data_IF_752866713535
#
_entry.id   IF_752866713535
#
_cell.length_a   1.000
_cell.length_b   1.000
_cell.length_c   1.000
_cell.angle_alpha   90.00
_cell.angle_beta   90.00
_cell.angle_gamma   90.00
#
_symmetry.space_group_name_H-M   'P 1'
#
loop_
_entity.id
_entity.type
_entity.pdbx_description
1 polymer ?
#
# COMPACT_ATOMS: atom_id res chain seq x y z
N UNK A 1 -9.76 -16.02 -19.30
CA UNK A 1 -11.08 -14.96 -19.81
C UNK A 1 -9.62 -14.11 -18.86
N UNK A 2 -9.37 -12.85 -19.96
CA UNK A 2 -8.95 -11.76 -19.38
C UNK A 2 -10.01 -10.85 -18.41
N UNK A 3 -9.92 -10.35 -17.51
CA UNK A 3 -10.35 -9.76 -16.30
C UNK A 3 -10.84 -8.71 -16.66
N UNK A 4 -12.18 -8.52 -16.15
CA UNK A 4 -13.23 -7.63 -16.73
C UNK A 4 -12.76 -5.98 -15.42
N UNK A 5 -11.73 -6.28 -14.41
CA UNK A 5 -11.22 -5.70 -13.48
C UNK A 5 -9.84 -4.82 -14.41
N UNK A 6 -9.41 -5.35 -15.34
CA UNK A 6 -8.14 -4.78 -16.05
C UNK A 6 -8.38 -4.05 -17.34
N UNK A 7 -7.43 -3.28 -17.72
CA UNK A 7 -7.98 -2.66 -19.32
C UNK A 7 -6.69 -3.36 -19.73
N UNK A 8 -7.20 -3.75 -21.29
CA UNK A 8 -6.60 -5.23 -21.82
C UNK A 8 -5.64 -4.08 -23.11
N UNK A 9 -4.19 -4.31 -23.20
CA UNK A 9 -3.27 -4.08 -24.07
C UNK A 9 -3.54 -5.22 -25.30
N UNK A 10 -3.45 -5.10 -26.93
CA UNK A 10 -3.80 -5.78 -27.51
C UNK A 10 -2.81 -5.33 -28.62
N UNK A 11 -2.10 -6.10 -28.97
CA UNK A 11 -1.30 -6.15 -30.38
C UNK A 11 -1.65 -7.03 -31.94
N UNK A 12 -1.67 -6.71 -32.88
CA UNK A 12 -1.62 -7.05 -34.18
C UNK A 12 -0.91 -6.81 -35.21
N UNK A 13 -0.48 -7.83 -36.36
CA UNK A 13 0.94 -7.32 -37.09
C UNK A 13 0.07 -6.17 -37.73
N UNK A 14 1.24 -4.97 -38.14
CA UNK A 14 0.78 -4.35 -39.12
C UNK A 14 1.12 -4.36 -40.53
N UNK A 15 0.03 -4.84 -40.90
CA UNK A 15 -0.21 -5.13 -42.18
C UNK A 15 -1.78 -4.52 -42.82
N UNK A 16 -1.75 -4.78 -44.12
CA UNK A 16 -3.17 -4.03 -45.18
C UNK A 16 -4.42 -4.38 -44.45
N UNK A 17 -4.45 -5.49 -42.94
CA UNK A 17 -5.59 -5.59 -42.63
C UNK A 17 -5.74 -5.05 -41.39
N UNK A 18 -4.48 -4.28 -41.02
CA UNK A 18 -4.33 -3.19 -39.77
C UNK A 18 -5.21 -1.59 -40.05
N UNK A 19 -5.14 -1.87 -41.14
CA UNK A 19 -6.10 -0.03 -41.86
C UNK A 19 -7.14 0.50 -41.66
N UNK A 20 -7.65 0.83 -40.42
CA UNK A 20 -8.38 1.58 -40.16
C UNK A 20 -9.62 0.21 -38.83
N UNK A 21 -8.78 -0.52 -37.95
CA UNK A 21 -9.21 -1.37 -37.24
C UNK A 21 -9.88 -0.57 -36.00
N UNK A 22 -9.48 0.51 -36.03
CA UNK A 22 -9.74 1.32 -34.57
C UNK A 22 -11.06 1.63 -35.12
N UNK A 23 -11.65 2.18 -36.63
CA UNK A 23 -12.88 2.19 -36.51
C UNK A 23 -13.93 1.55 -36.93
N UNK A 24 -13.28 0.08 -37.57
CA UNK A 24 -14.32 -1.08 -37.45
C UNK A 24 -14.83 -1.84 -36.37
N UNK A 25 -13.63 -2.03 -35.53
CA UNK A 25 -13.97 -2.86 -34.01
C UNK A 25 -14.07 -1.74 -33.08
N UNK A 26 -14.47 -0.20 -33.23
CA UNK A 26 -15.16 0.60 -32.37
C UNK A 26 -16.35 0.61 -32.74
N UNK A 27 -17.28 0.34 -33.93
CA UNK A 27 -18.00 0.02 -34.34
C UNK A 27 -18.45 -0.90 -34.31
N UNK A 28 -18.34 -2.07 -33.77
CA UNK A 28 -18.71 -3.39 -33.29
C UNK A 28 -18.86 -3.75 -31.99
N UNK A 29 -17.61 -3.28 -31.51
CA UNK A 29 -17.89 -3.64 -30.02
C UNK A 29 -19.00 -2.24 -29.42
N UNK A 30 -19.24 -1.16 -29.85
CA UNK A 30 -20.01 -0.05 -29.38
C UNK A 30 -21.43 -1.18 -29.61
N UNK A 31 -21.47 -1.71 -31.02
CA UNK A 31 -22.91 -2.21 -31.54
C UNK A 31 -23.47 -3.62 -30.40
N UNK A 32 -22.15 -4.64 -30.54
CA UNK A 32 -22.29 -5.75 -29.65
C UNK A 32 -22.42 -6.19 -28.14
N UNK A 33 -21.17 -5.08 -27.87
CA UNK A 33 -20.83 -5.04 -26.42
C UNK A 33 -21.29 -4.16 -25.77
N UNK A 34 -21.69 -2.57 -26.22
CA UNK A 34 -22.20 -1.95 -26.03
C UNK A 34 -21.09 -1.28 -25.26
N UNK A 35 -19.69 -1.30 -25.75
CA UNK A 35 -18.77 -0.29 -25.47
C UNK A 35 -18.79 0.93 -25.56
N UNK A 36 -18.59 2.22 -24.74
CA UNK A 36 -17.94 3.08 -25.43
C UNK A 36 -16.64 3.60 -26.31
N UNK A 37 -17.11 4.49 -27.02
CA UNK A 37 -16.37 4.89 -28.21
C UNK A 37 -15.04 5.16 -27.69
N UNK A 38 -15.02 5.68 -26.74
CA UNK A 38 -13.79 6.38 -25.61
C UNK A 38 -13.25 5.25 -24.57
N UNK A 39 -13.55 3.61 -24.56
CA UNK A 39 -13.41 2.82 -24.30
C UNK A 39 -12.24 1.83 -25.14
N UNK A 40 -12.04 2.68 -26.34
CA UNK A 40 -10.75 1.92 -27.28
C UNK A 40 -9.99 3.04 -27.87
N UNK A 41 -8.94 3.19 -27.90
CA UNK A 41 -8.08 3.64 -28.31
C UNK A 41 -6.72 2.95 -29.05
N UNK A 42 -5.82 3.66 -29.43
CA UNK A 42 -4.63 2.83 -30.81
C UNK A 42 -3.38 3.61 -30.13
N UNK A 43 -2.24 2.70 -29.59
CA UNK A 43 -1.05 3.18 -29.58
C UNK A 43 0.21 2.85 -30.22
N UNK A 44 1.17 3.30 -30.48
CA UNK A 44 2.28 2.63 -31.11
C UNK A 44 3.02 1.63 -30.15
N UNK A 45 3.25 0.59 -30.39
CA UNK A 45 4.25 -0.06 -30.04
C UNK A 45 5.57 0.31 -31.38
N UNK A 46 6.72 0.48 -29.96
CA UNK A 46 7.85 0.98 -30.40
C UNK A 46 8.62 -0.26 -31.04
N UNK A 47 9.81 -0.14 -32.23
CA UNK A 47 10.35 -0.94 -33.31
C UNK A 47 11.58 -1.14 -32.37
N UNK A 48 11.36 -2.09 -31.56
CA UNK A 48 12.63 -2.81 -30.31
C UNK A 48 13.65 -3.65 -31.46
N UNK A 49 14.48 -3.38 -30.67
CA UNK A 49 15.67 -4.29 -31.59
C UNK A 49 15.55 -6.21 -31.03
N UNK A 50 14.79 -6.80 -31.25
CA UNK A 50 14.48 -8.19 -31.62
C UNK A 50 15.18 -8.98 -30.44
N UNK A 51 16.74 -9.17 -30.93
CA UNK A 51 17.95 -9.69 -30.77
C UNK A 51 17.78 -11.32 -31.39
N UNK A 52 18.04 -12.42 -31.10
CA UNK A 52 18.27 -13.66 -31.26
C UNK A 52 16.58 -14.18 -30.49
N UNK A 53 16.42 -15.33 -31.53
CA UNK A 53 15.05 -16.45 -30.80
C UNK A 53 15.26 -16.91 -29.43
N UNK A 54 16.64 -17.08 -28.85
CA UNK A 54 16.88 -18.02 -27.58
C UNK A 54 16.65 -16.76 -26.64
N UNK A 55 16.78 -15.32 -26.66
CA UNK A 55 16.93 -14.38 -26.13
C UNK A 55 15.19 -13.91 -25.90
N UNK A 56 14.62 -13.98 -27.09
CA UNK A 56 13.48 -13.88 -26.79
C UNK A 56 12.04 -14.64 -25.90
N UNK A 57 12.55 -16.31 -26.14
CA UNK A 57 12.57 -17.34 -25.44
C UNK A 57 12.33 -17.13 -23.72
N UNK A 58 13.62 -16.76 -23.52
CA UNK A 58 14.44 -16.50 -22.11
C UNK A 58 13.57 -15.38 -21.81
N UNK A 59 13.46 -14.03 -21.98
CA UNK A 59 12.24 -13.22 -21.67
C UNK A 59 11.04 -13.20 -21.97
N UNK A 60 10.40 -14.24 -22.76
CA UNK A 60 9.51 -14.66 -22.61
C UNK A 60 8.69 -15.39 -21.12
N UNK A 61 9.82 -16.06 -20.72
CA UNK A 61 9.69 -17.00 -19.41
C UNK A 61 9.88 -16.00 -18.18
N UNK A 62 10.90 -14.72 -18.11
CA UNK A 62 11.29 -14.37 -16.65
C UNK A 62 10.26 -13.06 -16.63
N UNK A 63 9.55 -12.35 -17.83
CA UNK A 63 8.98 -11.25 -17.88
C UNK A 63 7.20 -11.53 -17.33
N UNK A 64 6.49 -12.70 -17.15
CA UNK A 64 5.58 -12.56 -15.91
C UNK A 64 5.88 -13.43 -14.69
N UNK A 65 6.99 -13.28 -14.48
CA UNK A 65 7.32 -12.71 -13.20
C UNK A 65 7.82 -11.82 -12.22
N UNK A 66 7.98 -10.88 -13.32
CA UNK A 66 8.51 -9.63 -13.42
C UNK A 66 7.06 -8.50 -13.11
N UNK A 67 6.41 -9.23 -13.91
CA UNK A 67 4.96 -8.84 -14.13
C UNK A 67 4.25 -8.14 -13.16
N UNK A 68 4.24 -9.84 -11.92
CA UNK A 68 3.72 -10.15 -11.04
C UNK A 68 4.25 -9.31 -9.61
N UNK A 69 5.89 -9.41 -9.91
CA UNK A 69 6.50 -8.11 -8.94
C UNK A 69 6.06 -6.97 -8.75
N UNK A 70 5.66 -5.65 -10.41
CA UNK A 70 5.88 -4.84 -10.66
C UNK A 70 4.07 -4.70 -10.22
N UNK A 71 2.98 -5.76 -10.45
CA UNK A 71 1.79 -5.02 -10.40
C UNK A 71 1.65 -5.18 -8.65
N UNK A 72 2.56 -6.17 -7.44
CA UNK A 72 2.77 -6.55 -6.27
C UNK A 72 3.09 -4.94 -5.69
N UNK A 73 3.87 -4.58 -6.17
CA UNK A 73 4.92 -3.19 -5.57
C UNK A 73 3.60 -2.02 -5.99
N UNK A 74 3.09 -1.86 -7.40
CA UNK A 74 2.30 -0.95 -7.06
C UNK A 74 0.75 -0.86 -6.21
N UNK A 75 0.27 -2.06 -6.12
CA UNK A 75 -0.57 -2.54 -5.03
C UNK A 75 -0.20 -1.96 -3.54
N UNK A 76 1.23 -2.64 -3.38
CA UNK A 76 1.40 -2.03 -1.86
C UNK A 76 1.19 -0.84 -1.57
N UNK A 77 2.11 -0.03 -2.85
CA UNK A 77 1.68 1.58 -2.33
C UNK A 77 0.05 2.28 -2.29
N UNK A 78 -0.68 1.76 -2.99
CA UNK A 78 -2.05 2.03 -3.26
C UNK A 78 -2.33 1.59 -1.54
N UNK A 79 -2.19 0.41 -1.01
CA UNK A 79 -2.51 0.10 0.08
C UNK A 79 -1.97 0.84 1.21
N UNK A 80 -0.63 1.57 1.01
CA UNK A 80 0.02 2.52 1.72
C UNK A 80 -0.83 3.50 2.27
N UNK A 81 -1.63 3.98 0.69
CA UNK A 81 -2.27 5.37 0.49
C UNK A 81 -3.71 5.42 1.30
N UNK A 82 -4.01 4.16 0.79
CA UNK A 82 -5.63 3.89 1.27
C UNK A 82 -5.22 4.02 3.24
N UNK A 83 -4.01 3.12 3.46
CA UNK A 83 -4.07 3.41 4.81
C UNK A 83 -3.69 4.87 5.69
N UNK A 84 -3.12 5.38 5.00
CA UNK A 84 -2.97 6.98 5.02
C UNK A 84 -4.03 7.99 5.30
N UNK A 85 -4.68 7.27 4.17
CA UNK A 85 -6.61 8.16 3.80
C UNK A 85 -7.59 7.75 4.32
N UNK A 86 -7.02 6.99 5.46
CA UNK A 86 -8.57 6.20 6.16
C UNK A 86 -9.66 5.53 5.37
N UNK A 87 -9.13 4.88 4.27
CA UNK A 87 -9.73 4.03 3.25
C UNK A 87 -11.05 5.04 3.14
N UNK A 88 -10.84 6.27 2.80
CA UNK A 88 -11.19 7.28 1.51
C UNK A 88 -11.34 7.06 0.58
N UNK A 89 -12.45 6.62 -0.37
CA UNK A 89 -12.11 6.47 -1.92
C UNK A 89 -11.85 7.60 -2.76
N UNK A 90 -12.92 8.51 -2.61
CA UNK A 90 -12.44 9.78 -3.19
C UNK A 90 -10.59 10.71 -2.89
N UNK A 91 -10.62 10.26 -1.77
CA UNK A 91 -9.27 10.82 -1.71
C UNK A 91 -8.24 9.72 -2.06
N UNK A 92 -8.34 8.99 -1.95
CA UNK A 92 -7.37 8.01 -2.43
C UNK A 92 -7.38 8.57 -4.21
N UNK A 93 -8.60 8.73 -5.02
CA UNK A 93 -8.49 8.60 -6.11
C UNK A 93 -7.79 9.97 -6.67
N UNK A 94 -7.57 11.01 -5.68
CA UNK A 94 -7.00 12.18 -6.28
C UNK A 94 -5.35 11.92 -6.10
N UNK A 95 -4.99 10.73 -5.41
CA UNK A 95 -3.81 10.72 -4.54
C UNK A 95 -3.15 9.45 -5.95
N UNK A 96 -3.83 8.93 -6.74
CA UNK A 96 -3.44 7.83 -7.61
C UNK A 96 -3.50 8.12 -9.02
N UNK A 97 -2.98 9.15 -9.34
CA UNK A 97 -3.06 9.86 -10.94
C UNK A 97 -1.49 9.32 -11.30
N UNK A 98 -1.65 9.49 -12.63
CA UNK A 98 -0.29 8.98 -13.43
C UNK A 98 -0.13 11.12 -14.22
N UNK A 99 1.07 11.24 -14.02
CA UNK A 99 1.20 12.50 -14.76
C UNK A 99 0.44 13.42 -14.50
N UNK A 100 -0.51 13.69 -13.36
CA UNK A 100 -1.90 14.07 -12.99
C UNK A 100 -2.59 14.07 -13.60
N UNK A 101 -2.86 12.53 -14.09
CA UNK A 101 -3.94 11.93 -15.17
C UNK A 101 -4.27 10.72 -14.39
N UNK A 102 -5.78 10.58 -14.59
CA UNK A 102 -6.03 8.91 -14.24
C UNK A 102 -5.73 8.02 -15.03
N UNK A 103 -5.17 7.07 -14.35
CA UNK A 103 -5.13 5.83 -15.18
C UNK A 103 -5.50 5.39 -16.70
N UNK A 104 -6.99 5.61 -16.56
CA UNK A 104 -7.46 5.35 -17.82
C UNK A 104 -7.24 6.88 -18.90
N UNK A 105 -7.14 7.77 -18.66
CA UNK A 105 -6.94 8.61 -19.60
C UNK A 105 -5.38 8.72 -19.61
N UNK A 106 -4.43 8.03 -18.98
CA UNK A 106 -2.88 7.70 -19.12
C UNK A 106 -3.02 6.61 -20.35
N UNK A 107 -3.61 5.67 -20.12
CA UNK A 107 -3.80 4.42 -21.15
C UNK A 107 -4.24 4.59 -22.48
N UNK A 108 -5.76 5.61 -22.46
CA UNK A 108 -6.41 5.75 -23.46
C UNK A 108 -6.08 6.83 -24.30
N UNK A 109 -5.86 8.09 -23.68
CA UNK A 109 -5.00 9.08 -24.23
C UNK A 109 -3.79 9.50 -25.01
N UNK A 110 -4.01 8.47 -25.84
CA UNK A 110 -2.58 8.30 -26.72
C UNK A 110 -1.41 8.27 -25.95
N UNK A 111 -1.32 7.12 -25.20
CA UNK A 111 -0.10 6.63 -24.87
C UNK A 111 0.96 6.53 -25.50
N UNK A 112 2.09 6.50 -25.05
CA UNK A 112 3.37 6.63 -26.25
C UNK A 112 4.68 6.26 -24.80
N UNK A 113 6.02 5.57 -25.70
CA UNK A 113 6.87 4.71 -25.41
C UNK A 113 7.78 5.93 -24.81
N UNK A 114 8.32 5.46 -23.45
CA UNK A 114 8.97 6.99 -23.04
C UNK A 114 10.88 6.41 -24.19
N UNK A 115 10.54 7.28 -24.62
CA UNK A 115 11.96 7.05 -25.49
C UNK A 115 13.34 7.44 -24.95
N UNK A 116 12.85 8.78 -24.26
CA UNK A 116 13.97 9.23 -23.00
C UNK A 116 14.41 8.46 -22.34
N UNK A 117 13.56 7.68 -21.67
CA UNK A 117 14.18 7.02 -20.62
C UNK A 117 14.65 5.57 -20.96
N UNK A 118 13.92 5.14 -22.03
CA UNK A 118 13.76 3.85 -22.12
C UNK A 118 14.65 3.55 -23.47
N UNK A 119 15.85 3.72 -23.97
CA UNK A 119 16.32 3.87 -25.42
C UNK A 119 15.77 2.65 -26.22
N UNK A 120 15.31 2.51 -27.46
CA UNK A 120 14.80 1.36 -28.11
C UNK A 120 15.29 0.37 -28.50
N UNK A 121 16.82 1.32 -28.85
CA UNK A 121 18.49 0.68 -29.50
C UNK A 121 18.96 -0.28 -28.76
N UNK A 122 18.81 0.10 -27.61
CA UNK A 122 19.50 -1.09 -26.37
C UNK A 122 19.08 -2.21 -26.81
N UNK A 123 19.36 -3.62 -26.12
CA UNK A 123 18.60 -5.13 -26.47
C UNK A 123 17.63 -4.56 -25.73
N UNK A 124 16.63 -5.89 -25.26
CA UNK A 124 15.75 -5.61 -24.82
C UNK A 124 15.64 -6.34 -23.32
N UNK A 125 16.57 -6.82 -22.88
CA UNK A 125 17.50 -7.34 -21.69
C UNK A 125 17.49 -6.42 -20.73
N UNK A 126 18.46 -5.21 -21.78
CA UNK A 126 18.84 -3.99 -20.91
C UNK A 126 17.83 -3.38 -20.81
N UNK A 127 16.62 -2.94 -21.02
CA UNK A 127 15.50 -2.01 -21.28
C UNK A 127 14.79 -3.02 -19.95
N UNK A 128 14.49 -4.28 -20.13
CA UNK A 128 14.03 -5.10 -19.03
C UNK A 128 14.51 -4.58 -17.71
N UNK A 129 16.40 -4.90 -18.03
CA UNK A 129 17.20 -4.86 -16.22
C UNK A 129 16.99 -3.25 -15.81
N UNK A 130 16.83 -2.41 -16.48
CA UNK A 130 16.69 -0.71 -16.55
C UNK A 130 15.11 -0.86 -15.24
N UNK A 131 14.01 -1.76 -16.32
CA UNK A 131 13.03 -1.51 -15.36
C UNK A 131 12.74 -2.07 -14.14
N UNK A 132 13.50 -3.39 -13.69
CA UNK A 132 13.66 -3.92 -12.58
C UNK A 132 14.38 -3.01 -11.78
N UNK A 133 16.07 -2.26 -11.99
CA UNK A 133 16.44 -1.44 -11.33
C UNK A 133 15.44 -0.60 -10.55
N UNK A 134 14.92 0.43 -11.60
CA UNK A 134 13.66 1.34 -10.80
C UNK A 134 12.44 1.06 -9.99
N UNK A 135 11.89 0.06 -10.52
CA UNK A 135 10.93 -0.54 -9.49
C UNK A 135 11.26 -1.18 -8.03
N UNK A 136 12.54 -1.83 -8.21
CA UNK A 136 13.61 -1.87 -7.27
C UNK A 136 13.60 -1.07 -6.35
N UNK A 137 14.57 0.10 -6.93
CA UNK A 137 14.26 1.35 -6.06
C UNK A 137 13.02 1.99 -5.46
N UNK A 138 12.42 2.36 -6.06
CA UNK A 138 10.66 2.81 -5.43
C UNK A 138 10.62 1.80 -4.14
N UNK A 139 10.53 0.27 -4.24
CA UNK A 139 10.16 -0.63 -3.23
C UNK A 139 10.75 -0.19 -2.10
N UNK A 140 12.56 0.07 -2.13
CA UNK A 140 12.75 0.00 -1.17
C UNK A 140 12.64 1.46 -0.83
N UNK A 141 12.54 2.60 -1.65
CA UNK A 141 12.31 3.64 -1.01
C UNK A 141 10.94 3.66 -0.26
N UNK A 142 10.06 3.32 -0.70
CA UNK A 142 8.74 3.32 0.00
C UNK A 142 8.77 2.43 1.32
N UNK A 143 9.80 0.67 1.35
CA UNK A 143 9.73 0.55 2.98
C UNK A 143 10.82 1.33 4.05
N UNK A 144 11.90 2.38 3.45
CA UNK A 144 12.53 3.13 4.40
C UNK A 144 11.48 3.85 5.00
N UNK A 145 10.69 4.84 3.87
CA UNK A 145 9.48 5.51 4.51
C UNK A 145 8.73 5.29 5.26
N UNK A 146 7.70 4.10 5.08
CA UNK A 146 6.86 3.05 5.51
C UNK A 146 7.23 3.02 6.99
N UNK A 147 8.94 2.62 7.20
CA UNK A 147 9.35 2.38 8.54
C UNK A 147 9.63 3.57 9.25
N UNK A 148 9.88 4.39 8.95
CA UNK A 148 10.12 5.78 9.71
C UNK A 148 8.97 6.18 9.99
N UNK A 149 7.78 6.35 9.19
CA UNK A 149 6.86 6.63 9.97
C UNK A 149 6.25 5.57 10.68
N UNK A 150 5.94 4.66 10.82
CA UNK A 150 5.10 3.41 11.95
C UNK A 150 6.20 3.46 13.26
N UNK A 151 7.37 3.62 13.52
CA UNK A 151 8.24 4.17 14.16
C UNK A 151 7.64 5.01 14.88
N UNK A 152 7.47 6.48 14.44
CA UNK A 152 7.47 8.09 15.06
C UNK A 152 5.83 7.91 15.19
N UNK A 153 4.73 7.30 14.71
CA UNK A 153 3.30 6.53 15.09
C UNK A 153 3.54 5.66 16.01
N UNK A 154 4.25 4.63 16.52
CA UNK A 154 4.35 3.45 17.59
C UNK A 154 4.96 4.75 18.74
N UNK A 155 5.75 5.38 18.49
CA UNK A 155 5.96 6.36 19.71
C UNK A 155 5.21 7.25 19.85
N UNK A 156 4.38 8.12 19.24
CA UNK A 156 3.19 8.59 19.49
C UNK A 156 2.24 7.89 20.47
N UNK A 157 1.93 6.71 20.10
CA UNK A 157 0.75 6.44 20.65
C UNK A 157 1.23 6.01 21.89
N UNK A 158 2.60 5.12 22.21
CA UNK A 158 2.93 5.04 23.51
C UNK A 158 2.46 6.05 24.68
N UNK A 159 2.95 7.52 24.02
CA UNK A 159 3.34 8.78 25.01
C UNK A 159 1.48 8.81 24.86
N UNK A 160 0.79 9.17 24.10
CA UNK A 160 -0.83 8.80 24.48
C UNK A 160 -1.53 8.38 24.98
N UNK A 161 -1.30 6.98 25.09
CA UNK A 161 -1.35 5.52 25.80
C UNK A 161 -1.12 5.99 27.80
N UNK A 162 -0.12 6.61 27.68
CA UNK A 162 0.42 6.78 29.13
C UNK A 162 -0.22 7.63 29.33
N UNK A 163 -1.33 8.73 28.22
CA UNK A 163 -1.88 9.91 29.06
C UNK A 163 -3.37 9.54 28.96
N UNK A 164 -4.13 8.66 28.58
CA UNK A 164 -5.67 8.25 28.34
C UNK A 164 -6.00 6.70 29.15
N UNK A 165 -4.83 6.67 30.12
CA UNK A 165 -5.63 5.49 31.10
C UNK A 165 -6.28 5.94 32.49
N UNK A 166 -6.74 4.52 32.70
CA UNK A 166 -7.69 5.06 33.82
C UNK A 166 -6.74 6.13 35.40
N UNK A 167 -7.02 6.62 36.22
CA UNK A 167 -5.98 6.65 37.15
C UNK A 167 -5.14 6.50 37.95
N UNK A 168 -5.17 5.33 37.94
CA UNK A 168 -4.65 3.90 38.55
C UNK A 168 -3.20 3.79 37.59
N UNK A 169 -3.04 3.92 36.51
CA UNK A 169 -1.82 3.60 35.60
C UNK A 169 -1.25 4.85 34.81
N UNK A 170 -2.81 6.23 34.56
CA UNK A 170 -2.41 7.27 33.54
C UNK A 170 -1.48 8.06 34.53
N UNK A 171 -0.36 9.05 33.49
CA UNK A 171 0.29 10.30 34.03
C UNK A 171 -0.55 11.28 34.14
N UNK A 172 -0.31 11.68 36.09
CA UNK A 172 -0.64 12.61 36.84
C UNK A 172 -0.08 13.76 36.21
N UNK A 173 0.74 13.92 35.98
CA UNK A 173 1.18 15.43 35.37
C UNK A 173 0.26 16.04 34.71
N UNK A 174 -0.86 16.27 34.02
CA UNK A 174 -2.07 16.72 33.21
C UNK A 174 -3.09 16.94 34.68
N UNK A 175 -2.52 16.42 35.58
CA UNK A 175 -4.26 15.82 36.53
C UNK A 175 -3.98 16.48 37.89
N UNK A 176 -2.75 16.78 38.76
CA UNK A 176 -2.49 17.59 39.62
C UNK A 176 -2.09 18.87 39.43
N UNK A 177 -2.24 19.88 40.30
CA UNK A 177 -1.50 21.10 40.82
C UNK A 177 -0.75 21.10 41.25
N UNK A 178 0.23 22.14 41.42
CA UNK A 178 0.88 22.90 42.77
C UNK A 178 0.57 22.84 43.73
N UNK A 179 -0.87 23.15 43.99
CA UNK A 179 -1.41 23.29 45.10
C UNK A 179 -1.92 21.59 45.90
N UNK A 180 -2.16 20.95 45.17
CA UNK A 180 -2.31 19.48 45.72
C UNK A 180 -1.21 19.12 46.50
N UNK A 181 -0.09 19.29 46.48
CA UNK A 181 1.21 19.18 47.29
C UNK A 181 0.90 19.90 48.32
N UNK A 182 1.87 19.49 49.42
CA UNK A 182 2.62 20.69 50.25
C UNK A 182 3.61 21.32 49.88
N UNK A 183 4.11 22.32 50.33
CA UNK A 183 5.39 23.09 49.36
C UNK A 183 6.72 22.20 50.34
N UNK A 184 7.84 22.71 49.84
CA UNK A 184 9.11 22.07 50.62
C UNK A 184 9.03 21.74 52.28
N UNK A 185 8.74 20.57 52.74
CA UNK A 185 9.24 20.06 53.84
C UNK A 185 9.95 18.91 54.24
N UNK A 186 10.52 19.27 55.32
CA UNK A 186 11.52 18.36 55.56
C UNK A 186 11.10 16.67 56.27
N UNK A 187 10.01 16.75 56.52
CA UNK A 187 9.74 15.84 57.02
C UNK A 187 8.23 15.04 56.95
N UNK A 188 7.61 16.41 56.07
CA UNK A 188 5.95 15.68 55.60
C UNK A 188 6.27 15.96 54.13
N UNK A 189 5.31 14.66 53.36
CA UNK A 189 5.10 14.87 52.24
C UNK A 189 3.43 14.59 51.29
N UNK A 190 2.94 14.95 50.70
CA UNK A 190 1.70 14.52 49.74
C UNK A 190 2.18 13.63 49.00
N UNK A 191 1.04 12.38 49.30
CA UNK A 191 1.05 10.98 48.33
C UNK A 191 0.10 11.17 47.74
N UNK A 192 -0.27 10.53 47.08
CA UNK A 192 -1.22 10.34 45.90
C UNK A 192 -1.68 9.08 45.65
N UNK A 193 -3.23 8.62 46.24
CA UNK A 193 -3.89 7.44 45.95
C UNK A 193 -4.73 7.27 45.54
N UNK A 194 -4.90 6.29 44.10
CA UNK A 194 -5.95 6.03 43.73
C UNK A 194 -6.98 4.44 44.25
N UNK A 195 -7.86 5.23 44.11
CA UNK A 195 -9.18 4.08 45.39
C UNK A 195 -10.12 3.86 44.46
N UNK A 196 -10.41 3.17 44.25
CA UNK A 196 -11.65 2.40 43.40
C UNK A 196 -13.05 3.19 44.04
N UNK A 197 -13.70 3.76 43.35
CA UNK A 197 -14.91 3.98 43.90
C UNK A 197 -16.04 3.42 44.70
N UNK A 198 -16.08 2.51 44.44
CA UNK A 198 -16.65 1.56 45.36
C UNK A 198 -16.04 1.17 46.87
N UNK A 199 -14.77 1.42 46.94
CA UNK A 199 -13.83 1.90 48.39
C UNK A 199 -13.72 3.23 49.00
N UNK A 200 -14.52 3.62 48.45
CA UNK A 200 -13.94 5.67 48.22
C UNK A 200 -14.49 5.61 50.04
N UNK A 201 -15.59 4.96 50.23
CA UNK A 201 -16.29 5.14 51.48
C UNK A 201 -15.32 4.30 52.69
N UNK A 202 -14.78 3.19 52.64
CA UNK A 202 -13.81 2.61 53.06
C UNK A 202 -12.47 3.40 53.37
N UNK A 203 -12.16 4.06 52.38
CA UNK A 203 -10.73 5.07 52.43
C UNK A 203 -10.93 6.37 52.89
N UNK A 204 -12.08 6.44 53.51
CA UNK A 204 -12.71 8.11 54.09
C UNK A 204 -12.50 7.78 55.49
N UNK A 205 -12.66 6.36 56.01
CA UNK A 205 -13.11 6.15 57.41
C UNK A 205 -11.74 5.45 57.85
N UNK A 206 -10.83 5.10 57.37
CA UNK A 206 -9.52 3.96 57.84
C UNK A 206 -8.56 4.64 57.34
N UNK A 207 -8.28 5.81 56.24
CA UNK A 207 -7.02 5.73 55.83
C UNK A 207 -6.08 7.05 56.87
N UNK A 208 -6.57 7.47 57.68
CA UNK A 208 -5.90 8.03 58.95
C UNK A 208 -5.21 6.97 60.26
N UNK A 209 -6.17 5.60 59.79
CA UNK A 209 -5.65 4.39 60.91
C UNK A 209 -4.61 3.47 60.32
N UNK A 210 -4.32 3.81 58.82
CA UNK A 210 -3.21 3.12 58.12
C UNK A 210 -2.01 2.76 58.80
N UNK A 211 -1.93 4.24 59.43
CA UNK A 211 -0.12 4.25 60.05
C UNK A 211 -0.77 5.23 60.92
N UNK A 212 0.42 5.19 62.16
CA UNK A 212 0.55 6.15 63.22
C UNK A 212 1.22 7.19 62.70
N UNK A 213 1.25 7.75 61.87
CA UNK A 213 1.88 9.23 61.07
C UNK A 213 1.77 9.27 59.93
N UNK A 214 0.17 9.35 59.86
CA UNK A 214 -0.68 9.86 59.01
C UNK A 214 -1.69 11.29 59.38
N UNK A 215 -1.49 12.00 58.44
CA UNK A 215 -1.60 13.36 59.37
C UNK A 215 -3.70 13.64 59.29
N UNK A 216 -4.22 13.33 60.23
CA UNK A 216 -5.66 13.37 60.50
C UNK A 216 -6.06 14.66 59.84
N UNK A 217 -7.37 14.25 58.99
CA UNK A 217 -8.32 15.21 58.31
C UNK A 217 -7.58 15.82 57.13
N UNK A 218 -6.05 15.33 56.09
CA UNK A 218 -5.41 15.69 54.94
C UNK A 218 -5.76 15.27 53.95
N UNK A 219 -6.77 13.93 53.71
CA UNK A 219 -7.01 13.79 52.73
C UNK A 219 -7.68 14.53 51.54
N UNK A 220 -7.48 14.84 50.70
CA UNK A 220 -8.81 15.37 49.73
C UNK A 220 -8.44 14.97 48.56
N UNK A 221 -9.65 14.52 47.63
CA UNK A 221 -10.01 14.53 46.64
C UNK A 221 -9.93 15.61 45.07
N UNK A 222 -8.83 14.91 44.45
CA UNK A 222 -8.39 15.61 43.33
C UNK A 222 -9.49 15.82 42.23
N UNK A 223 -9.41 14.74 42.12
CA UNK A 223 -10.51 14.34 40.50
C UNK A 223 -10.75 12.79 41.10
N UNK A 224 -11.55 12.32 39.67
CA UNK A 224 -12.64 11.38 39.77
C UNK A 224 -12.29 10.50 38.26
N UNK A 225 -12.83 9.30 37.52
CA UNK A 225 -12.65 8.87 36.41
C UNK A 225 -13.54 7.99 36.49
N UNK A 226 -14.17 7.29 35.83
CA UNK A 226 -15.21 5.68 35.67
C UNK A 226 -15.08 5.00 36.74
N UNK A 227 -13.90 4.62 37.26
CA UNK A 227 -13.56 3.60 37.85
C UNK A 227 -12.70 4.04 39.50
N UNK A 228 -11.80 5.19 39.42
CA UNK A 228 -10.83 5.35 40.58
C UNK A 228 -11.49 7.15 40.73
N UNK A 229 -11.06 7.31 42.53
CA UNK A 229 -10.97 8.93 42.64
C UNK A 229 -9.51 8.75 43.58
N UNK A 230 -8.61 10.04 42.63
CA UNK A 230 -7.79 10.01 43.28
C UNK A 230 -7.65 11.10 44.47
N UNK A 231 -6.83 10.80 45.50
CA UNK A 231 -6.58 11.78 46.86
C UNK A 231 -5.17 11.88 46.92
N UNK A 232 -5.25 13.32 47.55
CA UNK A 232 -4.07 13.50 48.25
C UNK A 232 -4.10 13.27 49.62
N UNK A 233 -3.32 12.72 50.25
CA UNK A 233 -2.81 12.62 51.88
C UNK A 233 -1.34 12.94 52.24
N UNK A 234 -1.47 13.72 53.47
CA UNK A 234 -0.01 14.01 54.48
C UNK A 234 -0.08 13.30 55.03
N UNK A 235 1.13 12.16 54.74
CA UNK A 235 2.06 11.42 55.85
C UNK A 235 3.47 12.07 55.63
N UNK A 236 4.31 10.94 57.35
CA UNK A 236 5.53 11.54 57.24
C UNK A 236 6.25 10.81 56.43
N UNK A 237 7.61 11.24 55.90
CA UNK A 237 8.49 10.63 54.74
C UNK A 237 8.92 9.52 55.39
N UNK A 238 9.09 9.20 56.54
CA UNK A 238 9.63 7.99 57.04
C UNK A 238 8.62 6.72 57.25
N UNK A 239 7.47 6.88 57.07
CA UNK A 239 6.20 5.72 57.11
C UNK A 239 6.17 5.67 55.53
N UNK A 240 6.37 6.03 54.65
CA UNK A 240 5.75 5.78 53.08
C UNK A 240 5.81 4.06 52.95
N UNK A 241 6.93 3.76 52.74
CA UNK A 241 7.04 2.36 52.86
C UNK A 241 5.80 1.69 53.12
N UNK A 242 5.53 1.86 54.72
CA UNK A 242 4.68 1.07 55.15
C UNK A 242 3.46 1.39 54.98
N UNK A 243 2.99 2.49 54.72
CA UNK A 243 1.54 3.00 54.30
C UNK A 243 1.49 2.80 53.37
N UNK A 244 2.32 2.50 52.27
CA UNK A 244 2.07 2.37 50.77
C UNK A 244 1.69 0.32 51.20
N UNK A 245 2.31 -0.43 51.80
CA UNK A 245 1.96 -1.51 52.34
C UNK A 245 0.55 -1.94 52.95
N UNK A 246 0.39 -1.15 53.54
CA UNK A 246 -0.89 -1.30 53.96
C UNK A 246 -2.05 -0.74 52.92
N UNK A 247 -1.74 0.33 52.43
CA UNK A 247 -2.71 0.95 51.00
C UNK A 247 -3.18 -0.71 50.19
N UNK A 248 -2.00 -0.78 49.56
CA UNK A 248 -2.21 -2.08 48.91
C UNK A 248 -2.43 -3.47 49.35
N UNK A 249 -2.48 -3.82 50.81
CA UNK A 249 -3.73 -4.57 51.31
C UNK A 249 -4.96 -4.43 51.82
N UNK A 250 -5.16 -2.99 51.44
CA UNK A 250 -6.71 -2.59 51.69
C UNK A 250 -7.12 -2.44 49.81
N UNK A 251 -5.99 -2.98 49.07
CA UNK A 251 -6.78 -2.17 47.79
C UNK A 251 -6.32 -0.86 47.33
N UNK A 252 -5.86 -0.49 47.97
CA UNK A 252 -5.63 0.96 47.64
C UNK A 252 -4.56 0.95 47.10
N UNK A 253 -4.30 2.08 45.49
CA UNK A 253 -3.29 2.28 44.83
C UNK A 253 -2.79 3.55 44.79
N UNK A 254 -1.34 3.69 45.65
CA UNK A 254 -0.21 4.61 45.98
C UNK A 254 0.13 4.61 44.35
N UNK A 255 0.10 6.16 43.66
CA UNK A 255 0.71 6.36 43.15
C UNK A 255 2.08 7.31 43.49
N UNK A 256 2.90 7.21 42.80
CA UNK A 256 4.10 7.40 42.89
C UNK A 256 4.56 8.45 41.60
N UNK A 257 4.55 9.57 42.54
CA UNK A 257 4.52 11.14 41.73
C UNK A 257 5.11 12.04 42.46
N UNK A 258 6.21 12.34 41.89
CA UNK A 258 7.06 14.08 42.39
C UNK A 258 6.66 15.29 41.80
N UNK A 259 5.76 16.25 42.12
CA UNK A 259 5.37 17.21 41.27
C UNK A 259 6.60 17.92 41.13
N UNK A 260 6.80 18.37 39.62
CA UNK A 260 7.38 19.44 39.20
C UNK A 260 7.08 20.08 37.77
N UNK A 261 7.31 21.63 37.52
CA UNK A 261 6.36 22.31 36.94
C UNK A 261 7.52 21.76 35.70
N UNK A 262 8.75 21.62 35.76
CA UNK A 262 9.62 20.96 34.61
C UNK A 262 9.27 19.92 34.44
N UNK A 263 8.78 18.77 34.94
CA UNK A 263 8.68 17.39 34.28
C UNK A 263 7.04 17.30 33.37
N UNK A 264 6.17 18.62 33.98
CA UNK A 264 5.18 18.56 33.23
C UNK A 264 5.56 19.19 32.17
N UNK A 265 6.08 20.05 31.99
CA UNK A 265 5.92 20.94 30.73
C UNK A 265 7.48 20.04 29.56
N UNK A 266 7.56 19.29 30.49
CA UNK A 266 8.88 18.20 29.55
C UNK A 266 7.73 17.04 29.26
N UNK A 267 6.73 16.35 29.65
CA UNK A 267 6.05 15.75 28.77
C UNK A 267 4.84 16.36 27.73
N UNK A 268 4.33 17.30 28.04
CA UNK A 268 4.06 18.56 27.17
C UNK A 268 4.86 18.15 26.00
N UNK A 269 5.61 18.57 25.98
CA UNK A 269 6.58 19.30 25.30
C UNK A 269 6.95 17.97 23.85
N UNK A 270 7.34 17.12 24.99
CA UNK A 270 7.36 15.55 23.96
C UNK A 270 6.33 14.87 23.55
N UNK A 271 5.55 14.89 23.99
CA UNK A 271 3.90 15.00 22.99
C UNK A 271 3.81 16.00 22.16
N UNK A 272 4.19 17.47 21.74
CA UNK A 272 3.96 18.01 21.03
C UNK A 272 4.90 17.71 19.64
N UNK A 273 6.02 17.09 20.19
CA UNK A 273 7.52 17.28 19.32
C UNK A 273 7.18 15.78 18.93
N UNK A 274 6.26 14.55 19.31
CA UNK A 274 6.12 13.82 18.89
C UNK A 274 5.01 13.56 17.82
N UNK A 275 3.86 14.45 17.97
CA UNK A 275 2.52 14.70 17.15
C UNK A 275 3.43 15.07 16.35
N UNK A 276 4.05 16.36 16.16
CA UNK A 276 4.69 17.09 14.37
C UNK A 276 5.20 16.55 13.66
N UNK A 277 6.46 15.30 14.57
CA UNK A 277 6.97 14.43 13.99
C UNK A 277 6.48 13.34 12.94
N UNK A 278 5.49 12.85 13.47
CA UNK A 278 4.69 11.94 13.22
C UNK A 278 3.82 12.79 11.84
N UNK A 279 3.43 13.83 11.97
CA UNK A 279 2.43 14.41 11.13
C UNK A 279 3.49 15.36 9.91
N UNK A 280 4.66 15.19 9.94
CA UNK A 280 5.71 15.74 8.99
C UNK A 280 5.88 14.56 8.50
N UNK A 281 6.08 13.47 9.02
CA UNK A 281 6.66 11.68 8.49
C UNK A 281 5.26 11.40 7.65
N UNK A 282 4.12 11.66 8.11
CA UNK A 282 3.14 11.47 7.23
C UNK A 282 2.76 12.18 6.08
N UNK A 283 2.52 13.95 6.49
CA UNK A 283 2.79 14.54 4.80
C UNK A 283 4.23 13.99 3.58
N UNK A 284 5.49 13.55 4.41
CA UNK A 284 6.09 13.14 3.57
C UNK A 284 5.82 11.82 2.90
N UNK A 285 5.41 11.01 3.84
CA UNK A 285 5.07 9.87 2.98
C UNK A 285 3.90 9.43 1.97
N UNK A 286 2.81 10.72 2.17
CA UNK A 286 1.99 10.82 1.48
C UNK A 286 2.39 11.52 0.36
N UNK A 287 3.28 12.14 0.29
CA UNK A 287 3.73 12.87 -1.56
C UNK A 287 4.24 12.15 -2.23
N UNK A 288 5.71 11.27 -1.22
CA UNK A 288 6.40 10.18 -1.74
C UNK A 288 5.68 9.08 -2.45
N UNK A 289 4.66 8.84 -1.64
CA UNK A 289 3.52 7.12 -2.08
C UNK A 289 3.14 8.01 -3.21
N UNK A 290 2.43 8.99 -3.78
CA UNK A 290 1.39 9.45 -4.73
C UNK A 290 3.01 9.67 -6.03
N UNK A 291 3.78 9.95 -5.79
CA UNK A 291 4.79 10.08 -6.68
C UNK A 291 5.54 8.75 -7.23
N UNK A 292 5.78 8.05 -6.54
CA UNK A 292 6.21 6.65 -6.44
C UNK A 292 4.86 5.83 -6.86
N UNK A 293 3.67 5.79 -6.58
CA UNK A 293 2.20 5.25 -7.26
C UNK A 293 2.67 6.07 -9.15
N UNK A 294 2.49 6.60 -9.38
CA UNK A 294 3.06 7.03 -10.89
C UNK A 294 3.49 6.74 -11.69
N UNK A 295 5.05 6.30 -10.83
CA UNK A 295 6.57 6.23 -11.86
C UNK A 295 6.17 4.47 -11.84
N UNK A 296 5.67 3.92 -10.73
CA UNK A 296 5.64 2.59 -10.48
C UNK A 296 4.33 1.60 -11.83
N UNK A 297 3.78 3.14 -11.54
CA UNK A 297 2.40 2.33 -12.87
C UNK A 297 3.24 2.81 -14.07
N UNK A 298 3.41 3.37 -14.21
CA UNK A 298 4.54 3.98 -15.88
C UNK A 298 5.52 2.79 -16.35
N UNK A 299 5.95 2.37 -15.68
CA UNK A 299 7.41 1.43 -15.38
C UNK A 299 6.31 0.25 -15.56
N UNK A 300 5.09 -0.65 -14.67
CA UNK A 300 4.87 -1.39 -15.43
C UNK A 300 3.80 -1.53 -16.47
N UNK A 301 3.73 -0.24 -17.20
CA UNK A 301 3.02 -0.24 -17.93
C UNK A 301 3.76 -0.42 -19.68
N UNK A 302 4.85 0.09 -19.48
CA UNK A 302 6.03 -0.15 -20.10
C UNK A 302 6.76 -1.83 -20.08
N UNK A 303 6.82 -2.55 -19.17
CA UNK A 303 6.67 -3.45 -19.00
C UNK A 303 5.93 -4.54 -19.84
N UNK A 304 4.66 -4.07 -19.92
CA UNK A 304 3.83 -4.49 -20.24
C UNK A 304 3.83 -4.23 -21.63
N UNK A 305 4.16 -3.35 -22.40
CA UNK A 305 4.23 -3.23 -24.00
C UNK A 305 5.68 -4.26 -24.64
N UNK A 306 6.57 -4.25 -23.70
CA UNK A 306 7.67 -5.15 -24.02
C UNK A 306 7.49 -6.72 -23.91
N UNK A 307 6.01 -7.14 -23.31
CA UNK A 307 5.83 -8.52 -22.87
C UNK A 307 4.76 -8.53 -24.00
N UNK A 308 4.26 -7.34 -24.71
CA UNK A 308 3.35 -7.93 -25.83
C UNK A 308 4.02 -7.54 -27.29
N UNK A 309 4.87 -7.10 -27.50
CA UNK A 309 6.39 -7.42 -28.08
C UNK A 309 7.33 -8.28 -28.61
N UNK A 310 7.40 -9.00 -27.36
CA UNK A 310 8.21 -10.09 -26.92
C UNK A 310 7.03 -11.42 -27.71
N UNK A 311 6.04 -11.24 -26.87
CA UNK A 311 4.95 -12.51 -27.46
C UNK A 311 4.45 -12.16 -29.05
N UNK A 312 4.38 -10.73 -29.26
CA UNK A 312 3.44 -10.42 -31.31
C UNK A 312 5.15 -11.56 -31.83
N UNK A 313 6.30 -11.16 -31.74
CA UNK A 313 7.55 -11.48 -31.96
C UNK A 313 7.71 -13.13 -32.31
N UNK A 314 7.05 -13.41 -31.32
CA UNK A 314 7.26 -15.24 -30.77
C UNK A 314 5.96 -15.71 -31.92
N UNK A 315 4.69 -15.31 -31.50
CA UNK A 315 3.43 -15.39 -32.68
C UNK A 315 3.50 -14.99 -33.96
N UNK A 316 4.12 -14.06 -34.25
CA UNK A 316 3.46 -13.52 -35.94
C UNK A 316 4.78 -13.56 -36.61
N UNK A 317 6.23 -13.93 -35.52
CA UNK A 317 7.32 -14.21 -36.65
C UNK A 317 7.76 -12.02 -37.12
N UNK A 318 9.02 -12.60 -38.00
CA UNK A 318 9.18 -10.97 -38.70
C UNK A 318 8.66 -10.45 -39.85
N UNK A 319 8.44 -9.52 -40.39
CA UNK A 319 9.13 -8.56 -39.62
C UNK A 319 7.82 -7.96 -38.36
N UNK A 320 8.53 -7.11 -37.51
CA UNK A 320 8.74 -6.94 -36.02
C UNK A 320 7.87 -5.91 -36.37
N UNK A 321 6.81 -5.15 -37.15
CA UNK A 321 6.04 -4.01 -36.86
C UNK A 321 4.41 -4.09 -36.34
N UNK A 322 4.21 -3.63 -35.48
CA UNK A 322 2.55 -4.19 -34.42
C UNK A 322 2.05 -2.79 -34.59
N UNK A 323 0.81 -2.57 -34.56
CA UNK A 323 -0.08 -1.93 -33.98
C UNK A 323 -0.94 -2.43 -32.79
N UNK A 324 -0.65 -1.41 -31.75
CA UNK A 324 -1.32 -1.82 -30.43
C UNK A 324 -2.67 -1.39 -30.19
N UNK A 325 -3.51 -1.94 -29.51
CA UNK A 325 -4.62 -1.39 -29.37
C UNK A 325 -5.11 -1.31 -27.33
N UNK A 326 -5.85 -0.51 -27.75
CA UNK A 326 -5.94 -0.50 -25.81
C UNK A 326 -7.38 -0.69 -25.54
N UNK A 327 -8.44 -1.53 -25.14
CA UNK A 327 -9.43 -1.87 -24.83
C UNK A 327 -9.81 -1.45 -23.18
N UNK A 328 -10.90 -0.80 -23.29
CA UNK A 328 -11.11 -0.83 -21.57
C UNK A 328 -12.46 -1.59 -21.52
N UNK A 329 -12.71 -2.77 -20.70
CA UNK A 329 -13.96 -3.29 -20.92
C UNK A 329 -15.10 -2.96 -19.75
N UNK A 330 -16.10 -2.52 -20.50
CA UNK A 330 -17.34 -2.33 -19.40
C UNK A 330 -17.65 -3.57 -18.44
N UNK A 331 -17.63 -3.07 -16.74
CA UNK A 331 -17.87 -4.17 -15.71
C UNK A 331 -18.52 -5.06 -15.94
N UNK A 332 -18.91 -6.52 -15.98
CA UNK A 332 -20.17 -7.82 -16.43
C UNK A 332 -19.96 -7.46 -17.68
N UNK A 333 -19.48 -6.64 -18.84
CA UNK A 333 -19.38 -6.64 -20.52
C UNK A 333 -18.40 -7.36 -21.14
N UNK A 334 -16.97 -7.56 -20.18
CA UNK A 334 -15.60 -8.30 -20.26
C UNK A 334 -15.99 -9.90 -21.62
N UNK A 335 -16.93 -10.98 -20.59
CA UNK A 335 -16.98 -11.98 -22.01
C UNK A 335 -18.03 -11.41 -23.26
N UNK A 336 -18.31 -10.43 -23.62
CA UNK A 336 -18.73 -10.21 -25.02
C UNK A 336 -18.02 -9.25 -25.81
N UNK A 337 -17.44 -8.06 -24.71
CA UNK A 337 -16.08 -7.80 -25.56
C UNK A 337 -15.20 -8.75 -26.18
N UNK A 338 -14.86 -9.82 -25.14
CA UNK A 338 -13.82 -10.65 -25.80
C UNK A 338 -14.40 -11.36 -26.82
N UNK A 339 -15.67 -11.68 -26.86
CA UNK A 339 -16.09 -12.64 -27.98
C UNK A 339 -15.97 -11.88 -29.23
N UNK A 340 -16.20 -10.50 -28.79
CA UNK A 340 -15.97 -9.60 -30.06
C UNK A 340 -14.80 -9.75 -30.72
N UNK A 341 -14.03 -9.52 -30.01
CA UNK A 341 -12.37 -9.11 -30.38
C UNK A 341 -11.56 -10.44 -30.92
N UNK A 342 -12.49 -11.92 -30.15
CA UNK A 342 -11.85 -13.26 -30.73
C UNK A 342 -12.27 -13.40 -32.07
N UNK A 343 -13.88 -12.97 -32.43
CA UNK A 343 -14.40 -12.99 -33.41
C UNK A 343 -13.76 -11.92 -34.77
N UNK A 344 -13.48 -10.55 -34.37
CA UNK A 344 -12.86 -10.12 -35.01
C UNK A 344 -11.69 -10.43 -35.99
N UNK A 345 -10.76 -11.00 -34.66
CA UNK A 345 -9.32 -11.18 -34.76
C UNK A 345 -8.55 -12.73 -35.33
N UNK A 346 -10.25 -13.57 -35.55
CA UNK A 346 -9.94 -14.70 -36.34
C UNK A 346 -9.24 -15.36 -37.60
N UNK A 347 -8.68 -14.03 -38.58
CA UNK A 347 -7.99 -14.45 -39.38
C UNK A 347 -6.66 -14.44 -38.83
N UNK A 348 -6.23 -14.20 -37.83
CA UNK A 348 -4.61 -13.98 -37.65
C UNK A 348 -4.28 -15.46 -36.69
N UNK A 349 -5.14 -16.45 -36.66
CA UNK A 349 -5.32 -17.83 -36.88
C UNK A 349 -4.23 -18.90 -37.22
N UNK A 350 -4.61 -18.54 -38.78
CA UNK A 350 -2.91 -19.32 -39.52
C UNK A 350 -1.59 -18.76 -38.36
N UNK A 351 -1.37 -17.63 -38.27
CA UNK A 351 -0.13 -16.98 -38.02
C UNK A 351 0.36 -17.55 -36.63
N UNK A 352 -0.80 -17.00 -35.55
CA UNK A 352 -0.75 -18.12 -34.16
C UNK A 352 -0.15 -19.13 -34.16
N UNK A 353 -1.16 -19.61 -34.86
CA UNK A 353 -0.67 -21.60 -34.65
C UNK A 353 0.57 -22.14 -35.67
N UNK A 354 1.03 -21.21 -36.33
CA UNK A 354 2.40 -22.03 -36.70
C UNK A 354 3.18 -23.62 -36.20
N UNK A 355 3.12 -23.58 -35.22
CA UNK A 355 3.60 -24.73 -34.44
C UNK A 355 2.73 -26.17 -34.89
N UNK A 356 1.77 -25.52 -35.16
CA UNK A 356 0.25 -27.54 -35.67
C UNK A 356 0.79 -27.76 -36.78
N UNK A 357 1.48 -26.94 -38.37
CA UNK A 357 1.64 -27.26 -39.65
C UNK A 357 3.21 -28.19 -39.39
N UNK A 358 3.86 -28.20 -38.70
CA UNK A 358 5.45 -28.86 -39.19
C UNK A 358 4.80 -30.20 -38.40
N UNK A 359 3.61 -30.78 -38.71
CA UNK A 359 3.93 -32.22 -38.37
C UNK A 359 4.24 -32.53 -39.60
N UNK A 360 5.59 -32.83 -40.28
CA UNK A 360 5.63 -33.53 -41.31
C UNK A 360 7.41 -34.24 -41.61
N UNK A 361 7.59 -34.35 -40.41
CA UNK A 361 9.01 -34.99 -40.18
C UNK A 361 9.36 -35.35 -39.02
N UNK A 362 9.40 -36.71 -38.50
CA UNK A 362 10.02 -37.80 -37.29
C UNK A 362 11.68 -37.62 -37.20
N UNK A 363 12.06 -36.93 -36.28
CA UNK A 363 13.41 -37.11 -35.32
C UNK A 363 13.07 -37.50 -34.27
N UNK A 364 13.51 -38.90 -33.76
CA UNK A 364 13.12 -38.59 -32.04
C UNK A 364 14.26 -38.14 -31.17
N UNK A 365 14.09 -37.11 -30.41
CA UNK A 365 14.37 -37.01 -28.95
C UNK A 365 13.88 -35.79 -28.84
N UNK A 366 13.08 -34.88 -28.88
CA UNK A 366 11.99 -33.51 -28.57
C UNK A 366 10.63 -34.27 -27.62
N UNK A 367 10.62 -34.81 -27.22
CA UNK A 367 9.23 -35.63 -26.41
C UNK A 367 9.30 -35.11 -25.16
N UNK A 368 10.72 -34.57 -24.39
CA UNK A 368 10.99 -34.24 -23.34
C UNK A 368 10.87 -33.01 -23.32
N UNK A 369 11.40 -31.84 -24.52
CA UNK A 369 11.01 -30.73 -24.79
C UNK A 369 9.80 -30.17 -25.05
N UNK A 370 8.28 -31.07 -25.53
CA UNK A 370 7.21 -30.45 -25.82
C UNK A 370 6.35 -30.66 -24.83
N UNK A 371 6.55 -31.79 -24.10
CA UNK A 371 5.87 -31.54 -22.51
C UNK A 371 5.69 -30.56 -21.69
N UNK A 372 6.80 -30.02 -21.70
CA UNK A 372 6.98 -28.81 -20.99
C UNK A 372 5.98 -27.36 -21.27
N UNK A 373 6.22 -27.69 -22.80
CA UNK A 373 5.67 -26.58 -23.44
C UNK A 373 3.79 -26.64 -23.53
N UNK A 374 3.33 -28.01 -22.97
CA UNK A 374 2.09 -28.53 -22.93
C UNK A 374 1.46 -28.15 -21.88
N UNK A 375 2.06 -27.86 -20.41
CA UNK A 375 1.86 -27.18 -19.18
C UNK A 375 1.40 -25.38 -19.50
N UNK A 376 2.56 -25.22 -20.28
CA UNK A 376 2.45 -23.47 -20.71
C UNK A 376 0.78 -23.60 -21.16
N UNK A 377 0.73 -24.53 -22.38
CA UNK A 377 -1.05 -24.73 -22.88
C UNK A 377 -1.49 -24.23 -22.14
N UNK A 378 -1.90 -24.35 -20.86
CA UNK A 378 -3.36 -23.94 -20.32
C UNK A 378 -3.53 -23.32 -19.88
N UNK A 379 -3.08 -21.83 -20.46
CA UNK A 379 -3.22 -20.19 -20.56
C UNK A 379 -4.30 -20.65 -22.10
N UNK A 380 -5.22 -19.61 -21.85
CA UNK A 380 -6.37 -19.70 -22.97
C UNK A 380 -5.88 -18.68 -23.99
N UNK A 381 -5.50 -19.77 -25.45
CA UNK A 381 -5.15 -19.41 -26.51
C UNK A 381 -5.53 -18.30 -27.45
N UNK A 382 -5.64 -16.80 -27.51
CA UNK A 382 -6.13 -16.47 -28.37
C UNK A 382 -5.49 -16.20 -29.74
N UNK A 383 -6.50 -15.68 -31.22
CA UNK A 383 -5.64 -15.83 -32.01
C UNK A 383 -4.61 -14.46 -32.01
N UNK A 384 -4.75 -13.41 -30.91
CA UNK A 384 -4.24 -12.48 -30.82
C UNK A 384 -3.38 -12.36 -29.46
N UNK A 385 -2.54 -11.48 -29.50
CA UNK A 385 -1.77 -11.62 -28.09
C UNK A 385 -2.77 -9.71 -27.64
N UNK A 386 -2.56 -10.38 -26.34
CA UNK A 386 -2.89 -9.41 -24.87
C UNK A 386 -2.69 -9.80 -24.02
N UNK A 387 -2.47 -8.81 -23.37
CA UNK A 387 -1.81 -8.53 -22.04
C UNK A 387 -2.85 -7.22 -20.81
N UNK A 388 -2.58 -7.61 -19.65
CA UNK A 388 -3.73 -7.26 -18.72
C UNK A 388 -2.86 -5.89 -17.92
N UNK A 389 -3.67 -4.71 -17.89
CA UNK A 389 -3.04 -3.84 -16.56
C UNK A 389 -4.20 -3.95 -15.52
N UNK A 390 -3.80 -4.25 -14.61
CA UNK A 390 -5.28 -4.12 -13.39
C UNK A 390 -5.71 -2.78 -13.04
N UNK A 391 -6.63 -2.84 -12.55
CA UNK A 391 -7.19 -1.70 -11.59
C UNK A 391 -6.80 -1.66 -10.60
N UNK A 392 -5.67 -1.70 -9.90
CA UNK A 392 -4.86 -1.49 -8.97
C UNK A 392 -5.76 -1.32 -7.50
N UNK A 393 -6.64 0.38 -8.14
CA UNK A 393 -7.35 1.41 -7.37
C UNK A 393 -8.73 0.70 -6.67
N UNK A 394 -9.51 -0.18 -7.27
CA UNK A 394 -10.60 -0.89 -6.53
C UNK A 394 -10.30 -1.84 -5.78
#
# INVERSE_FOLDING_TARGET
>A
MPSDESTWLLAIPQDGDSEGVLQELGSKLKTQAKLPSQSIAEFAIPTFKTGTLDTLISLSEDLPKQDVLFTSIAAKIVDTLRSLLNNDPQKLGQHTLIEERSVDSYLLGGWRWNEGRYNVQKGLQDIVGTLNKEISSIDNVMKSKINNYNLAKGSLDQIRRKKTGNLSVRSLVDVVSKEDFLGDSEYLETILVAVPKALVKEWNTKYERLNSMVVPRSSRLITSDDEYSLFGVVIFRRVKDEFTQKCRENKFLVREFAYSDEQAQKQQEELDIAGTTEKELWTELLRIARTNFSEAMQILVHLKVVQLFVESVLRYGLPADYTGLVVKPEPKMGSKTLSTLTAHFKYLAPRSNNSKKSKGKKSGNDEEFLGEYQTIMEQEFFDFVVFEVPWIMN
#
